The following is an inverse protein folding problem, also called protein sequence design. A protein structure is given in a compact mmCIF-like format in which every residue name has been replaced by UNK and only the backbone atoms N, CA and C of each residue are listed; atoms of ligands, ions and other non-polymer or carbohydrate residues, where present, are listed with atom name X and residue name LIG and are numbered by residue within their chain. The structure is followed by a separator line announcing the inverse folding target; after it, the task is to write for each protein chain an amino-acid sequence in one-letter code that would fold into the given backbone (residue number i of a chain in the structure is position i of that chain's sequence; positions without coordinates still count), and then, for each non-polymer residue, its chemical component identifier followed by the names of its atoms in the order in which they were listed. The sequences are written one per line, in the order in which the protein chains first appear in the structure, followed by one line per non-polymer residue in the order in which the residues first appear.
data_IF_357502431620
#
_entry.id   IF_357502431620
#
_cell.length_a   1.000
_cell.length_b   1.000
_cell.length_c   1.000
_cell.angle_alpha   90.00
_cell.angle_beta   90.00
_cell.angle_gamma   90.00
#
_symmetry.space_group_name_H-M   'P 1'
#
loop_
_entity.id
_entity.type
_entity.pdbx_description
1 polymer ?
#
# COMPACT_ATOMS: atom_id res chain seq x y z
N UNK A 1 3.60 -10.94 -11.40
CA UNK A 1 1.82 -10.59 -11.23
C UNK A 1 2.07 -9.46 -12.51
N UNK A 2 1.17 -9.04 -13.20
CA UNK A 2 1.17 -8.06 -13.69
C UNK A 2 -0.09 -7.54 -13.86
N UNK A 3 -0.55 -6.11 -13.15
CA UNK A 3 -2.02 -5.65 -13.32
C UNK A 3 -2.63 -5.03 -14.85
N UNK A 4 -3.64 -5.36 -15.63
CA UNK A 4 -2.99 -5.23 -17.21
C UNK A 4 -4.39 -5.32 -17.84
N UNK A 5 -5.14 -4.15 -18.54
CA UNK A 5 -5.97 -4.87 -19.37
C UNK A 5 -5.74 -5.35 -20.79
N UNK A 6 -4.62 -5.95 -20.64
CA UNK A 6 -4.09 -6.27 -22.30
C UNK A 6 -3.11 -7.46 -21.93
N UNK A 7 -3.56 -8.77 -22.43
CA UNK A 7 -2.91 -10.05 -21.91
C UNK A 7 -1.66 -9.66 -22.93
N UNK A 8 -0.22 -10.01 -22.42
CA UNK A 8 1.17 -10.24 -22.78
C UNK A 8 1.70 -11.05 -23.71
N UNK A 9 2.35 -10.21 -24.69
CA UNK A 9 2.44 -11.57 -25.97
C UNK A 9 3.72 -11.75 -25.12
N UNK A 10 4.44 -13.16 -25.91
CA UNK A 10 5.54 -13.93 -25.80
C UNK A 10 7.29 -12.76 -25.57
N UNK A 11 6.79 -11.71 -26.34
CA UNK A 11 8.00 -10.72 -26.06
C UNK A 11 8.45 -9.82 -24.78
N UNK A 12 7.31 -10.00 -23.81
CA UNK A 12 6.84 -9.67 -22.11
C UNK A 12 7.96 -11.01 -21.55
N UNK A 13 7.37 -11.84 -21.91
CA UNK A 13 7.35 -12.92 -20.78
C UNK A 13 8.91 -13.55 -21.34
N UNK A 14 9.11 -13.14 -22.39
CA UNK A 14 11.15 -13.46 -22.78
C UNK A 14 11.60 -11.95 -22.09
N UNK A 15 11.29 -11.41 -22.16
CA UNK A 15 11.66 -9.73 -21.66
C UNK A 15 12.22 -10.05 -20.02
N UNK A 16 10.48 -10.78 -19.17
CA UNK A 16 10.94 -10.91 -17.90
C UNK A 16 12.22 -12.34 -17.80
N UNK A 17 11.82 -13.07 -18.57
CA UNK A 17 13.12 -14.31 -18.72
C UNK A 17 14.50 -14.02 -18.21
N UNK A 18 14.89 -13.09 -19.59
CA UNK A 18 16.26 -12.25 -19.39
C UNK A 18 16.40 -11.33 -17.97
N UNK A 19 15.30 -11.11 -17.54
CA UNK A 19 15.88 -9.66 -16.36
C UNK A 19 15.79 -10.54 -15.23
N UNK A 20 15.30 -12.09 -15.07
CA UNK A 20 15.36 -12.95 -14.41
C UNK A 20 16.34 -13.58 -14.19
N UNK A 21 17.17 -14.02 -15.53
CA UNK A 21 17.86 -15.09 -15.53
C UNK A 21 17.18 -16.04 -15.71
N UNK A 22 16.12 -16.46 -16.32
CA UNK A 22 15.79 -17.72 -16.40
C UNK A 22 15.13 -18.75 -17.89
N UNK A 23 14.61 -19.13 -18.07
CA UNK A 23 14.27 -19.82 -19.48
C UNK A 23 12.94 -19.13 -19.05
N UNK A 24 12.73 -18.92 -20.58
CA UNK A 24 11.14 -18.32 -20.83
C UNK A 24 9.78 -19.44 -19.88
N UNK A 25 10.03 -20.45 -20.74
CA UNK A 25 9.12 -21.62 -20.03
C UNK A 25 8.87 -21.93 -19.01
N UNK A 26 9.85 -21.11 -17.60
CA UNK A 26 10.34 -21.15 -16.56
C UNK A 26 9.31 -19.87 -15.86
N UNK A 27 8.43 -18.80 -16.90
CA UNK A 27 8.11 -17.62 -16.65
C UNK A 27 7.09 -17.95 -16.21
N UNK A 28 5.70 -17.71 -15.16
CA UNK A 28 4.51 -17.18 -15.03
C UNK A 28 4.12 -16.47 -15.11
N UNK A 29 2.86 -15.77 -15.82
CA UNK A 29 2.87 -14.19 -15.52
C UNK A 29 0.87 -14.46 -15.00
N UNK A 30 0.94 -13.98 -13.85
CA UNK A 30 -0.05 -14.12 -13.30
C UNK A 30 -1.35 -12.41 -13.68
N UNK A 31 -2.21 -12.38 -13.91
CA UNK A 31 -2.64 -11.37 -14.91
C UNK A 31 -3.77 -11.19 -14.00
N UNK A 32 -4.03 -9.76 -13.76
CA UNK A 32 -5.39 -9.17 -12.95
C UNK A 32 -5.59 -7.71 -13.75
N UNK A 33 -7.06 -7.47 -13.50
CA UNK A 33 -7.07 -5.96 -14.15
C UNK A 33 -7.56 -5.08 -12.74
N UNK A 34 -6.83 -3.91 -12.60
CA UNK A 34 -7.90 -2.56 -11.61
C UNK A 34 -9.54 -2.93 -11.53
N UNK A 35 -9.94 -2.98 -12.66
CA UNK A 35 -11.75 -3.29 -12.58
C UNK A 35 -12.03 -4.71 -12.12
N UNK A 36 -11.56 -5.74 -11.41
CA UNK A 36 -11.62 -7.02 -11.08
C UNK A 36 -11.39 -6.91 -9.43
N UNK A 37 -12.63 -7.94 -8.87
CA UNK A 37 -12.13 -8.76 -7.65
C UNK A 37 -10.68 -8.96 -7.39
N UNK A 38 -10.35 -9.53 -8.44
CA UNK A 38 -9.04 -10.01 -8.12
C UNK A 38 -7.92 -8.79 -8.08
N UNK A 39 -7.93 -7.57 -8.66
CA UNK A 39 -7.10 -6.55 -8.47
C UNK A 39 -7.45 -5.71 -6.83
N UNK A 40 -9.07 -5.44 -6.77
CA UNK A 40 -9.17 -4.75 -5.65
C UNK A 40 -8.61 -5.65 -4.28
N UNK A 41 -8.47 -7.23 -4.40
CA UNK A 41 -8.27 -8.07 -3.52
C UNK A 41 -6.51 -7.91 -3.09
N UNK A 42 -5.40 -7.82 -4.37
CA UNK A 42 -4.50 -7.85 -4.50
C UNK A 42 -3.77 -6.62 -3.73
N UNK A 43 -4.47 -5.56 -4.34
CA UNK A 43 -4.22 -4.22 -3.85
C UNK A 43 -4.26 -4.06 -2.40
N UNK A 44 -5.49 -4.44 -1.74
CA UNK A 44 -5.60 -4.52 0.03
C UNK A 44 -4.53 -5.48 0.44
N UNK A 45 -4.44 -6.35 -0.24
CA UNK A 45 -3.76 -7.37 0.50
C UNK A 45 -1.78 -6.87 0.23
N UNK A 46 -1.76 -5.48 -0.23
CA UNK A 46 -0.57 -4.86 0.09
C UNK A 46 -0.44 -4.39 1.01
N UNK A 47 -1.27 -3.94 2.19
CA UNK A 47 -1.38 -3.18 3.13
C UNK A 47 -0.16 -3.22 3.85
N UNK A 48 0.19 -4.62 4.11
CA UNK A 48 1.52 -4.79 5.27
C UNK A 48 2.80 -4.33 4.71
N UNK A 49 2.90 -4.66 3.10
CA UNK A 49 4.20 -3.81 2.01
C UNK A 49 3.96 -2.25 2.02
N UNK A 50 2.34 -1.93 2.30
CA UNK A 50 2.75 -0.26 2.37
C UNK A 50 3.02 0.38 3.21
N UNK A 51 2.77 -0.02 4.55
CA UNK A 51 2.99 0.00 5.81
C UNK A 51 4.56 0.31 5.73
N UNK A 52 5.56 -0.92 5.35
CA UNK A 52 6.70 -1.53 5.22
C UNK A 52 7.51 -0.54 4.54
N UNK A 53 7.19 -0.15 3.71
CA UNK A 53 7.21 1.22 2.26
C UNK A 53 7.40 2.25 3.11
N UNK A 54 6.43 2.82 3.81
CA UNK A 54 6.32 3.99 4.16
C UNK A 54 7.20 3.92 5.64
N UNK A 55 7.80 3.60 6.49
CA UNK A 55 8.64 2.89 7.43
C UNK A 55 10.16 3.73 6.79
N UNK A 56 10.36 2.50 5.68
CA UNK A 56 11.78 2.89 4.97
C UNK A 56 11.88 3.78 4.31
N UNK A 57 10.73 4.93 3.47
CA UNK A 57 10.67 6.47 3.00
C UNK A 57 11.08 7.05 4.53
N UNK A 58 10.67 6.82 5.77
CA UNK A 58 10.84 7.34 7.14
C UNK A 58 12.47 7.51 7.08
N UNK A 59 13.13 6.23 6.84
CA UNK A 59 14.53 5.95 7.13
C UNK A 59 14.69 4.90 7.96
N UNK A 60 13.54 4.32 8.49
CA UNK A 60 13.71 2.86 9.37
C UNK A 60 14.22 1.66 8.42
N UNK A 61 15.33 1.01 9.09
CA UNK A 61 15.48 -0.35 8.57
C UNK A 61 15.10 -0.92 8.40
N UNK A 62 14.13 -1.44 7.41
CA UNK A 62 12.81 -2.82 7.30
C UNK A 62 13.36 -4.07 7.67
N UNK A 63 14.87 -4.23 7.37
CA UNK A 63 16.06 -5.22 8.30
C UNK A 63 15.24 -5.83 9.85
N UNK A 64 15.57 -4.84 10.37
CA UNK A 64 14.89 -4.44 11.89
C UNK A 64 13.50 -5.45 12.10
N UNK A 65 12.38 -5.68 11.12
CA UNK A 65 11.38 -6.46 11.38
C UNK A 65 11.38 -7.78 11.04
N UNK A 66 10.67 -8.12 12.31
CA UNK A 66 10.72 -10.17 12.43
C UNK A 66 9.49 -10.36 11.85
N UNK A 67 8.69 -9.76 11.76
CA UNK A 67 7.42 -10.26 11.97
C UNK A 67 5.94 -9.28 11.25
N UNK A 68 5.15 -9.27 10.33
CA UNK A 68 4.32 -8.28 9.57
C UNK A 68 3.72 -8.60 9.32
N UNK A 69 2.29 -7.97 9.82
CA UNK A 69 0.00 -8.37 9.58
C UNK A 69 -0.19 -6.74 9.25
N UNK A 70 -0.99 -6.91 8.45
CA UNK A 70 -1.84 -6.32 7.89
C UNK A 70 -3.41 -6.36 7.84
N UNK A 71 -4.36 -5.47 7.78
CA UNK A 71 -5.84 -5.51 6.91
C UNK A 71 -5.89 -4.32 6.28
N UNK A 72 -7.11 -4.46 5.13
CA UNK A 72 -7.24 -3.36 4.47
C UNK A 72 -8.91 -3.66 3.92
N UNK A 73 -10.03 -3.18 3.39
CA UNK A 73 -10.93 -3.73 2.97
C UNK A 73 -10.91 -3.83 2.02
N UNK A 74 -11.66 -5.28 0.94
CA UNK A 74 -11.72 -4.95 -0.08
C UNK A 74 -12.72 -4.47 -0.37
N UNK A 75 -12.17 -3.14 -1.47
CA UNK A 75 -13.27 -2.18 -2.02
C UNK A 75 -13.99 -2.73 -3.30
N UNK A 76 -15.63 -2.32 -3.51
CA UNK A 76 -15.97 -2.92 -4.07
C UNK A 76 -15.66 -2.18 -5.76
N UNK A 77 -15.99 -2.83 -6.47
CA UNK A 77 -15.74 -2.45 -8.01
C UNK A 77 -16.76 -1.26 -8.33
N UNK A 78 -16.04 -0.37 -9.46
CA UNK A 78 -17.01 0.47 -10.28
C UNK A 78 -16.82 0.37 -11.45
N UNK A 79 -17.83 0.54 -12.50
CA UNK A 79 -17.82 0.66 -13.43
C UNK A 79 -16.58 1.28 -14.20
N UNK A 80 -16.00 2.58 -13.93
CA UNK A 80 -14.77 3.48 -14.30
C UNK A 80 -13.87 3.06 -13.30
N UNK A 81 -13.01 2.56 -14.30
CA UNK A 81 -11.75 2.24 -13.41
C UNK A 81 -11.01 3.06 -12.76
N UNK A 82 -10.97 3.92 -12.90
CA UNK A 82 -10.81 5.48 -12.71
C UNK A 82 -10.99 5.51 -10.56
N UNK A 83 -12.35 5.44 -10.78
CA UNK A 83 -12.98 5.58 -9.53
C UNK A 83 -12.80 4.01 -8.96
N UNK A 84 -12.86 2.67 -9.41
CA UNK A 84 -11.73 1.65 -9.13
C UNK A 84 -10.41 1.79 -8.02
N UNK A 85 -9.48 2.12 -9.03
CA UNK A 85 -8.50 2.53 -8.74
C UNK A 85 -8.58 3.66 -7.72
N UNK A 86 -8.78 4.55 -7.09
CA UNK A 86 -9.13 5.56 -6.36
C UNK A 86 -9.83 4.74 -4.97
N UNK A 87 -10.46 4.26 -5.00
CA UNK A 87 -11.14 3.41 -4.38
C UNK A 87 -10.22 2.49 -3.36
N UNK A 88 -9.13 1.75 -4.19
CA UNK A 88 -8.37 0.65 -3.75
C UNK A 88 -7.66 1.21 -3.17
N UNK A 89 -6.57 2.74 -3.08
CA UNK A 89 -5.81 3.16 -2.58
C UNK A 89 -6.34 4.14 -0.95
N UNK A 90 -7.52 4.51 -1.06
CA UNK A 90 -9.07 5.12 -0.08
C UNK A 90 -8.52 3.61 0.87
N UNK A 91 -8.87 2.42 0.36
CA UNK A 91 -8.93 1.14 1.10
C UNK A 91 -7.38 0.90 2.42
N UNK A 92 -6.62 1.16 1.78
CA UNK A 92 -5.13 1.49 1.96
C UNK A 92 -4.83 2.43 3.23
N UNK A 93 -5.36 3.89 2.60
CA UNK A 93 -5.21 5.21 3.23
C UNK A 93 -5.83 5.33 4.75
N UNK A 94 -7.18 4.96 3.77
CA UNK A 94 -8.42 5.35 5.39
C UNK A 94 -9.06 3.89 6.32
N UNK A 95 -8.75 2.52 5.20
CA UNK A 95 -9.23 1.31 5.96
C UNK A 95 -7.89 0.75 6.08
N UNK A 96 -6.74 0.97 6.18
CA UNK A 96 -5.73 0.31 5.98
C UNK A 96 -4.84 0.23 7.58
N UNK A 97 -5.00 -1.10 8.50
CA UNK A 97 -4.48 -0.99 9.74
C UNK A 97 -3.17 -2.20 9.48
N UNK A 98 -1.79 -2.10 9.70
CA UNK A 98 -0.63 -2.65 10.32
C UNK A 98 -0.12 -2.88 11.58
N UNK A 99 0.71 -3.76 11.71
CA UNK A 99 1.35 -4.53 13.17
C UNK A 99 2.71 -5.27 12.84
N UNK A 100 3.72 -4.50 13.28
CA UNK A 100 4.87 -5.06 13.27
C UNK A 100 5.69 -5.51 14.72
N UNK A 101 6.39 -6.80 14.05
CA UNK A 101 6.94 -6.79 15.36
C UNK A 101 8.71 -7.07 15.17
N UNK A 102 9.63 -6.24 16.07
CA UNK A 102 10.84 -5.29 15.72
C UNK A 102 11.75 -5.51 16.14
N UNK A 103 13.21 -5.76 15.96
CA UNK A 103 14.32 -5.45 17.01
C UNK A 103 14.78 -3.95 17.01
N UNK A 104 14.48 -3.75 17.72
CA UNK A 104 15.03 -2.00 17.43
C UNK A 104 16.14 -1.31 18.84
N UNK A 105 17.10 -0.55 18.82
CA UNK A 105 17.43 -0.27 20.04
C UNK A 105 17.22 1.51 20.48
N UNK A 106 16.57 1.77 20.00
CA UNK A 106 16.34 3.22 20.26
C UNK A 106 14.46 2.99 20.40
N UNK A 107 13.78 3.33 21.34
CA UNK A 107 12.44 3.13 21.43
C UNK A 107 11.87 4.39 20.87
N UNK A 108 12.55 5.57 21.46
CA UNK A 108 12.47 7.26 21.16
C UNK A 108 12.41 7.54 19.54
N UNK A 109 13.17 6.78 18.82
CA UNK A 109 13.38 7.19 17.58
C UNK A 109 11.99 5.95 17.04
N UNK A 110 11.95 4.57 17.74
CA UNK A 110 11.38 3.88 16.96
C UNK A 110 9.51 4.72 17.17
N UNK A 111 9.10 5.19 18.24
CA UNK A 111 8.12 5.99 18.70
C UNK A 111 7.89 6.90 17.19
N UNK A 112 8.80 7.96 17.44
CA UNK A 112 9.38 9.01 16.14
C UNK A 112 8.64 8.38 14.48
N UNK A 113 9.29 7.07 14.16
CA UNK A 113 8.88 6.76 12.84
C UNK A 113 7.54 6.25 13.28
N UNK A 114 7.01 5.50 14.25
CA UNK A 114 5.60 5.17 14.17
C UNK A 114 4.56 6.33 14.01
N UNK A 115 4.94 7.62 15.07
CA UNK A 115 4.01 8.81 14.91
C UNK A 115 4.00 9.52 13.56
N UNK A 116 5.05 9.43 12.62
CA UNK A 116 5.11 9.93 11.36
C UNK A 116 4.88 9.03 10.00
N UNK A 117 4.31 8.04 10.79
CA UNK A 117 4.41 6.95 9.52
C UNK A 117 2.59 6.79 9.11
N UNK A 118 1.53 6.94 9.59
CA UNK A 118 0.12 6.84 9.59
C UNK A 118 0.02 8.01 7.83
N UNK A 119 -0.90 7.71 6.99
CA UNK A 119 -1.91 8.69 6.30
C UNK A 119 -2.15 10.07 6.65
N UNK A 120 -2.42 9.94 7.75
CA UNK A 120 -2.94 11.06 8.45
C UNK A 120 -1.93 12.19 8.84
N UNK A 121 -0.69 12.01 8.61
CA UNK A 121 0.49 13.26 8.50
C UNK A 121 1.11 13.20 7.49
N UNK A 122 -0.02 12.91 5.96
CA UNK A 122 0.25 13.26 4.60
C UNK A 122 -0.19 14.68 4.84
N UNK A 123 -0.16 15.45 3.52
CA UNK A 123 -0.92 16.88 3.08
C UNK A 123 -1.93 16.58 2.05
N UNK A 124 -1.52 15.37 1.64
CA UNK A 124 -2.94 14.77 0.68
C UNK A 124 -4.21 14.05 2.10
N UNK A 125 -4.03 14.12 2.92
CA UNK A 125 -4.89 13.40 4.03
C UNK A 125 -6.66 14.47 3.91
N UNK A 126 -7.44 13.67 4.12
CA UNK A 126 -9.09 14.30 4.52
C UNK A 126 -9.27 14.54 2.89
N UNK A 127 -8.54 13.94 1.89
CA UNK A 127 -9.23 13.98 0.39
C UNK A 127 -9.19 12.45 0.37
N UNK A 128 -10.65 12.05 -0.90
CA UNK A 128 -10.81 10.85 -1.40
C UNK A 128 -9.44 10.90 -2.36
N UNK A 129 -9.05 9.44 -2.72
CA UNK A 129 -7.87 9.33 -4.01
C UNK A 129 -8.29 9.41 -5.26
N UNK A 130 -9.56 9.83 -5.72
CA UNK A 130 -9.67 10.21 -6.71
C UNK A 130 -9.83 11.82 -6.84
N UNK A 131 -10.32 12.57 -5.57
CA UNK A 131 -10.09 13.57 -6.02
C UNK A 131 -8.40 14.46 -6.41
N UNK A 132 -7.27 13.56 -5.07
CA UNK A 132 -6.00 13.87 -5.26
C UNK A 132 -5.39 13.16 -6.47
N UNK A 133 -5.86 12.26 -7.08
CA UNK A 133 -5.33 11.52 -8.46
C UNK A 133 -5.95 12.61 -9.78
N UNK A 134 -6.97 12.76 -9.67
CA UNK A 134 -7.51 14.09 -10.61
C UNK A 134 -6.85 14.82 -10.54
N UNK A 135 -6.40 15.59 -9.46
CA UNK A 135 -5.14 16.72 -9.58
C UNK A 135 -3.85 17.11 -10.14
N UNK A 136 -3.78 15.67 -10.59
CA UNK A 136 -2.50 15.14 -11.12
C UNK A 136 -2.88 14.02 -12.39
N UNK A 137 -3.88 14.26 -13.08
CA UNK A 137 -4.44 14.10 -14.07
C UNK A 137 -3.93 12.27 -14.34
N UNK A 138 -3.97 11.54 -13.07
CA UNK A 138 -3.53 9.93 -12.54
C UNK A 138 -2.04 9.64 -12.90
N UNK A 139 -1.42 11.00 -13.31
CA UNK A 139 0.09 10.89 -13.28
C UNK A 139 1.10 10.71 -11.84
N UNK A 140 1.19 9.61 -11.43
CA UNK A 140 1.57 9.01 -10.44
C UNK A 140 2.78 9.36 -9.99
N UNK A 141 3.32 9.95 -10.84
CA UNK A 141 4.99 10.47 -11.11
C UNK A 141 5.34 11.80 -10.12
N UNK A 142 4.02 12.71 -10.45
CA UNK A 142 3.63 13.78 -9.18
C UNK A 142 3.11 13.79 -8.07
N UNK A 143 3.03 12.45 -7.54
CA UNK A 143 2.13 12.02 -6.57
C UNK A 143 3.87 12.34 -5.71
N UNK A 144 4.06 13.06 -4.52
CA UNK A 144 4.87 12.66 -3.35
C UNK A 144 4.39 11.02 -2.79
N UNK A 145 6.39 10.49 -2.85
CA UNK A 145 5.74 9.18 -2.15
C UNK A 145 5.35 8.69 -1.15
N UNK A 146 4.89 9.86 -0.18
CA UNK A 146 4.25 10.18 0.65
C UNK A 146 3.08 9.67 1.05
N UNK A 147 2.52 9.79 -0.75
CA UNK A 147 0.89 9.32 -0.36
C UNK A 147 0.63 7.99 -0.09
N UNK A 148 1.99 7.36 0.21
CA UNK A 148 1.49 5.41 0.50
C UNK A 148 1.66 5.56 2.31
N UNK A 149 0.80 5.38 2.49
CA UNK A 149 0.42 5.57 3.88
C UNK A 149 -0.34 4.28 4.38
N UNK A 150 -0.49 3.85 5.63
CA UNK A 150 -1.40 3.30 6.01
C UNK A 150 -2.42 3.94 6.90
N UNK A 151 -3.71 4.20 6.96
CA UNK A 151 -4.59 4.66 8.10
C UNK A 151 -3.98 4.22 9.54
N UNK A 152 -3.54 3.36 9.60
CA UNK A 152 -3.08 2.84 10.94
C UNK A 152 -1.88 1.75 11.00
N UNK A 153 -0.39 2.08 12.63
CA UNK A 153 0.07 1.44 12.04
C UNK A 153 0.38 1.34 13.78
N UNK A 154 0.54 -0.09 14.18
CA UNK A 154 1.47 -0.36 14.93
C UNK A 154 2.45 -1.29 15.77
N UNK A 155 3.24 -1.04 16.37
CA UNK A 155 4.74 -1.59 15.81
C UNK A 155 4.99 -1.98 18.04
N UNK A 156 5.72 -3.34 17.97
CA UNK A 156 6.23 -3.94 19.21
C UNK A 156 7.68 -4.01 18.87
N UNK A 157 8.13 -3.72 19.82
CA UNK A 157 9.74 -3.73 20.21
C UNK A 157 9.72 -5.16 21.41
N UNK A 158 10.64 -5.92 20.26
CA UNK A 158 10.65 -7.30 20.81
C UNK A 158 11.96 -7.09 21.49
N UNK A 159 12.90 -6.24 21.77
CA UNK A 159 14.33 -6.08 22.37
C UNK A 159 13.77 -5.51 23.73
N UNK A 160 12.73 -4.36 23.67
CA UNK A 160 12.53 -3.71 25.39
C UNK A 160 10.95 -3.82 25.64
N UNK A 161 9.94 -4.16 25.33
CA UNK A 161 9.08 -5.01 25.46
C UNK A 161 8.13 -3.65 25.16
N UNK A 162 8.73 -2.35 24.56
CA UNK A 162 7.76 -1.04 24.18
C UNK A 162 6.63 -1.37 23.04
N UNK A 163 5.71 -0.57 22.92
CA UNK A 163 4.62 -1.01 22.20
C UNK A 163 4.17 0.49 21.98
N UNK A 164 3.83 0.80 20.07
CA UNK A 164 3.57 2.53 19.79
C UNK A 164 2.76 1.97 19.03
N UNK A 165 1.74 2.96 18.93
CA UNK A 165 0.61 2.85 17.98
C UNK A 165 0.32 4.36 17.04
N UNK A 166 0.21 4.36 15.80
CA UNK A 166 -0.42 5.83 15.78
C UNK A 166 -1.87 5.63 14.32
N UNK A 167 -2.30 6.63 14.06
CA UNK A 167 -3.27 6.99 12.99
C UNK A 167 -4.78 6.02 13.62
N UNK A 168 -5.48 5.83 12.72
CA UNK A 168 -6.85 5.38 12.64
C UNK A 168 -7.38 4.71 11.37
N UNK A 169 -8.10 3.56 11.31
CA UNK A 169 -8.83 3.61 10.67
C UNK A 169 -10.54 4.65 10.23
N UNK A 170 -10.07 5.11 9.51
CA UNK A 170 -11.54 6.93 8.89
C UNK A 170 -12.72 6.03 8.32
N UNK A 171 -13.42 5.55 8.60
CA UNK A 171 -15.05 5.49 8.06
C UNK A 171 -15.94 6.35 7.76
N UNK A 172 -15.70 7.16 7.63
CA UNK A 172 -16.06 9.13 7.34
C UNK A 172 -15.54 8.74 5.77
N UNK A 173 -14.55 8.61 5.97
CA UNK A 173 -13.61 8.64 4.61
C UNK A 173 -13.91 7.30 3.54
N UNK A 174 -13.68 6.53 4.13
CA UNK A 174 -13.84 5.22 3.25
C UNK A 174 -15.60 5.78 2.85
N UNK A 175 -16.78 5.94 3.79
CA UNK A 175 -17.67 5.99 3.16
C UNK A 175 -18.14 7.07 2.03
N UNK A 176 -17.16 8.06 2.10
CA UNK A 176 -16.83 8.87 1.17
C UNK A 176 -16.39 8.45 -0.05
N UNK A 177 -15.88 8.18 -0.12
CA UNK A 177 -15.35 6.94 -1.19
C UNK A 177 -16.00 5.98 -1.92
N UNK A 178 -16.84 5.07 -1.17
CA UNK A 178 -17.84 4.28 -1.59
C UNK A 178 -19.49 5.50 -2.28
N UNK A 179 -19.21 6.28 -2.08
CA UNK A 179 -20.21 7.19 -2.63
C UNK A 179 -20.40 8.22 -3.82
N UNK A 180 -18.45 7.93 -4.37
CA UNK A 180 -18.30 7.92 -5.67
C UNK A 180 -18.93 7.08 -6.57
#
# INVERSE_FOLDING_TARGET
MLETNKMPGDEVAKYVAEKCGVKAEDVYLVLTTTNSTAGSVQVSGRIAEVGMYRLDYLGFDPKKVIFGTGSAPVMPIHPDERVTLAREEDALIYGGATAYMVDFDDDSKLKEFVEKAPASTSAYYGKISYETLKEVDFDWSKLDPAFFAPGSICVFNRKTGSSFASGKTDYDMLKKSLMT
#
